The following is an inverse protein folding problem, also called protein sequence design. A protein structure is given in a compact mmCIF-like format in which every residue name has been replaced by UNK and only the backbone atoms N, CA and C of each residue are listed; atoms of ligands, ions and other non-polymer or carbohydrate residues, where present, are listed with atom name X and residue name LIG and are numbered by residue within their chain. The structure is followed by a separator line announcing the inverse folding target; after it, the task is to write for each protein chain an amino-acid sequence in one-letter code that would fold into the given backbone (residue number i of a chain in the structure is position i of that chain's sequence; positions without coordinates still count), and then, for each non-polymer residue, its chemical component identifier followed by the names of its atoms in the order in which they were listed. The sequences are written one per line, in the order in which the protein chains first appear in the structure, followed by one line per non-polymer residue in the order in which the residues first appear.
data_IF_654134726386
#
_entry.id   IF_654134726386
#
_cell.length_a   1.000
_cell.length_b   1.000
_cell.length_c   1.000
_cell.angle_alpha   90.00
_cell.angle_beta   90.00
_cell.angle_gamma   90.00
#
_symmetry.space_group_name_H-M   'P 1'
#
loop_
_entity.id
_entity.type
_entity.pdbx_description
1 polymer ?
#
# COMPACT_ATOMS: atom_id res chain seq x y z
N UNK A 1 1.10 -34.92 37.47
CA UNK A 1 2.28 -35.37 36.58
C UNK A 1 3.69 -34.44 36.70
N UNK A 2 4.57 -34.57 36.17
CA UNK A 2 6.08 -33.59 36.87
C UNK A 2 6.18 -33.20 35.00
N UNK A 3 5.93 -31.47 34.91
CA UNK A 3 6.35 -31.21 33.34
C UNK A 3 7.82 -31.38 33.11
N UNK A 4 8.13 -31.37 32.06
CA UNK A 4 9.12 -31.61 31.58
C UNK A 4 9.06 -29.84 31.23
N UNK A 5 10.61 -29.07 31.46
CA UNK A 5 11.11 -27.76 30.72
C UNK A 5 12.24 -27.78 29.75
N UNK A 6 11.22 -27.17 28.68
CA UNK A 6 12.31 -27.21 27.70
C UNK A 6 12.55 -25.42 26.69
N UNK A 7 14.22 -25.70 26.88
CA UNK A 7 14.26 -24.06 26.25
C UNK A 7 14.59 -24.68 24.85
N UNK A 8 14.43 -24.25 23.57
CA UNK A 8 14.66 -23.60 22.78
C UNK A 8 14.90 -22.38 22.19
N UNK A 9 16.03 -22.48 21.41
CA UNK A 9 16.44 -21.21 20.88
C UNK A 9 16.50 -21.24 19.45
N UNK A 10 15.78 -20.27 19.09
CA UNK A 10 15.77 -20.05 17.08
C UNK A 10 16.63 -19.04 16.73
N UNK A 11 17.14 -19.27 15.61
CA UNK A 11 18.31 -18.35 15.26
C UNK A 11 17.41 -17.60 14.02
N UNK A 12 17.45 -16.24 13.91
CA UNK A 12 16.68 -15.97 12.62
C UNK A 12 18.25 -15.14 11.54
N UNK A 13 18.07 -14.77 10.70
CA UNK A 13 19.23 -13.88 9.90
C UNK A 13 18.90 -12.43 9.86
N UNK A 14 19.50 -11.60 10.12
CA UNK A 14 18.89 -10.45 9.46
C UNK A 14 19.51 -9.89 8.47
N UNK A 15 20.07 -10.72 7.59
CA UNK A 15 20.83 -10.32 6.18
C UNK A 15 20.41 -9.29 5.35
N UNK A 16 18.60 -9.13 5.46
CA UNK A 16 17.96 -8.59 4.45
C UNK A 16 17.68 -6.95 5.48
N UNK A 17 17.63 -7.05 6.79
CA UNK A 17 16.71 -5.84 7.64
C UNK A 17 17.93 -5.53 8.89
N UNK A 18 18.29 -3.99 7.95
CA UNK A 18 19.30 -3.22 8.45
C UNK A 18 18.86 -2.54 9.86
N UNK A 19 19.85 -2.56 10.92
CA UNK A 19 19.68 -1.60 12.30
C UNK A 19 18.31 -2.37 12.98
N UNK A 20 18.40 -3.54 12.93
CA UNK A 20 17.15 -3.76 14.00
C UNK A 20 17.61 -4.13 15.09
N UNK A 21 17.63 -3.74 16.27
CA UNK A 21 17.51 -3.88 18.30
C UNK A 21 16.95 -4.28 18.68
N UNK A 22 16.33 -5.38 19.09
CA UNK A 22 15.36 -5.64 20.04
C UNK A 22 16.10 -6.35 21.44
N UNK A 23 15.11 -6.44 22.39
CA UNK A 23 14.93 -6.72 23.65
C UNK A 23 14.02 -6.75 24.36
N UNK A 24 12.68 -8.46 24.08
CA UNK A 24 11.60 -7.93 25.04
C UNK A 24 11.27 -9.28 25.19
N UNK A 25 10.28 -9.59 25.83
CA UNK A 25 9.48 -10.61 26.74
C UNK A 25 8.20 -10.69 26.06
N UNK A 26 7.94 -11.37 25.28
CA UNK A 26 6.10 -12.36 24.98
C UNK A 26 6.18 -13.68 25.89
N UNK A 27 4.93 -13.91 26.81
CA UNK A 27 4.82 -14.82 27.59
C UNK A 27 6.17 -15.10 27.88
N UNK A 28 6.31 -16.47 28.04
CA UNK A 28 7.85 -17.24 28.53
C UNK A 28 8.75 -17.13 27.49
N UNK A 29 8.46 -16.69 26.34
CA UNK A 29 9.60 -16.41 24.86
C UNK A 29 10.29 -14.52 25.40
N UNK A 30 11.93 -14.87 25.40
CA UNK A 30 12.93 -13.94 25.22
C UNK A 30 13.19 -13.52 23.77
N UNK A 31 13.00 -12.27 23.40
CA UNK A 31 13.35 -12.18 21.88
C UNK A 31 14.47 -10.84 21.91
N UNK A 32 15.79 -11.31 21.55
CA UNK A 32 16.60 -10.33 21.16
C UNK A 32 17.40 -10.16 20.13
N UNK A 33 18.58 -9.04 19.85
CA UNK A 33 18.97 -9.29 18.75
C UNK A 33 20.83 -9.34 19.35
N UNK A 34 21.27 -10.49 18.84
CA UNK A 34 22.75 -10.45 18.58
C UNK A 34 23.68 -11.21 17.49
N UNK A 35 24.70 -10.12 17.23
CA UNK A 35 25.56 -10.59 16.36
C UNK A 35 24.93 -10.39 14.75
N UNK A 36 23.99 -9.43 14.73
CA UNK A 36 23.26 -9.32 13.31
C UNK A 36 21.92 -10.50 13.40
N UNK A 37 22.35 -11.09 14.25
CA UNK A 37 20.71 -12.59 14.41
C UNK A 37 19.57 -12.09 15.26
N UNK A 38 18.22 -12.28 14.75
CA UNK A 38 17.28 -12.24 15.92
C UNK A 38 17.38 -13.87 16.06
N UNK A 39 17.23 -13.73 17.57
CA UNK A 39 17.12 -14.71 18.92
C UNK A 39 15.67 -15.10 19.26
N UNK A 40 15.20 -16.09 19.63
CA UNK A 40 14.04 -16.07 20.07
C UNK A 40 14.13 -17.40 20.89
N UNK A 41 14.26 -16.99 22.33
CA UNK A 41 14.79 -18.38 23.38
C UNK A 41 13.00 -18.46 23.40
N UNK A 42 12.89 -19.79 23.62
CA UNK A 42 11.17 -20.34 23.60
C UNK A 42 11.61 -21.17 24.92
N UNK A 43 10.51 -20.95 26.03
CA UNK A 43 10.30 -21.96 26.88
C UNK A 43 9.06 -22.60 27.28
N UNK A 44 8.72 -23.46 27.20
CA UNK A 44 7.58 -24.56 27.50
C UNK A 44 8.07 -25.48 28.02
N UNK A 45 6.85 -25.88 28.86
CA UNK A 45 6.43 -26.93 29.57
C UNK A 45 5.75 -28.19 28.80
N UNK A 46 6.36 -29.23 28.54
CA UNK A 46 5.46 -30.33 27.54
C UNK A 46 5.60 -32.18 28.52
N UNK A 47 4.18 -32.27 28.05
CA UNK A 47 4.14 -33.67 28.94
C UNK A 47 5.09 -34.56 29.05
N UNK A 48 4.98 -35.06 29.77
CA UNK A 48 6.27 -36.49 30.02
C UNK A 48 5.91 -37.34 29.12
N UNK A 49 4.71 -37.41 28.43
CA UNK A 49 4.57 -38.79 26.63
C UNK A 49 5.04 -37.59 25.65
N UNK A 50 5.59 -36.30 25.87
CA UNK A 50 5.74 -35.65 24.38
C UNK A 50 7.21 -35.63 24.18
N UNK A 51 7.77 -35.85 22.99
CA UNK A 51 8.94 -35.74 22.84
C UNK A 51 9.60 -34.37 22.72
N UNK A 52 11.18 -33.99 23.02
CA UNK A 52 11.42 -32.70 23.11
C UNK A 52 11.52 -32.15 21.89
N UNK A 53 11.47 -32.21 20.71
CA UNK A 53 11.04 -31.52 19.64
C UNK A 53 9.31 -31.14 19.81
N UNK A 54 8.50 -31.67 20.69
CA UNK A 54 6.82 -31.27 20.75
C UNK A 54 7.21 -29.70 20.99
N UNK A 55 7.97 -29.55 22.04
CA UNK A 55 8.14 -27.86 22.56
C UNK A 55 8.01 -27.38 21.08
N UNK A 56 8.32 -27.05 20.36
CA UNK A 56 8.17 -26.47 18.64
C UNK A 56 6.72 -26.11 18.47
N UNK A 57 6.06 -27.85 18.38
CA UNK A 57 4.77 -27.65 18.11
C UNK A 57 3.75 -26.75 19.73
N UNK A 58 3.88 -26.76 20.48
CA UNK A 58 3.87 -26.13 21.68
C UNK A 58 3.92 -24.61 21.56
N UNK A 59 5.22 -24.07 20.96
CA UNK A 59 5.29 -22.80 20.71
C UNK A 59 5.35 -22.52 19.73
N UNK A 60 4.92 -23.05 18.33
CA UNK A 60 4.23 -22.37 17.11
C UNK A 60 3.44 -21.00 16.95
N UNK A 61 2.57 -21.35 18.06
CA UNK A 61 1.29 -20.06 18.17
C UNK A 61 1.98 -19.18 18.40
N UNK A 62 2.80 -18.92 19.24
CA UNK A 62 3.67 -17.68 20.02
C UNK A 62 4.83 -17.26 19.15
N UNK A 63 5.66 -18.29 18.09
CA UNK A 63 6.19 -17.78 17.57
C UNK A 63 5.27 -17.37 15.97
N UNK A 64 4.44 -17.51 15.90
CA UNK A 64 3.59 -16.94 14.66
C UNK A 64 3.43 -15.81 14.87
N UNK A 65 2.72 -15.87 15.89
CA UNK A 65 2.53 -14.06 16.50
C UNK A 65 3.45 -13.28 16.30
N UNK A 66 4.48 -13.51 16.97
CA UNK A 66 5.79 -12.71 17.04
C UNK A 66 6.64 -12.22 15.91
N UNK A 67 6.38 -13.31 14.87
CA UNK A 67 6.58 -12.87 13.70
C UNK A 67 5.47 -12.05 12.68
N UNK A 68 4.14 -11.90 13.56
CA UNK A 68 3.58 -10.87 13.00
C UNK A 68 3.51 -9.32 13.74
N UNK A 69 4.22 -9.43 14.79
CA UNK A 69 3.95 -8.27 15.37
C UNK A 69 5.78 -7.50 14.78
N UNK A 70 6.70 -8.44 14.81
CA UNK A 70 7.83 -7.63 14.31
C UNK A 70 7.12 -7.37 12.68
N UNK A 71 6.91 -8.38 11.88
CA UNK A 71 6.77 -7.75 10.52
C UNK A 71 5.79 -6.51 10.38
N UNK A 72 4.81 -6.27 11.49
CA UNK A 72 3.86 -4.99 11.45
C UNK A 72 4.84 -4.04 11.77
N UNK A 73 5.65 -4.13 12.61
CA UNK A 73 6.84 -2.85 13.35
C UNK A 73 7.89 -2.23 12.48
N UNK A 74 8.60 -3.40 11.61
CA UNK A 74 9.49 -2.55 10.83
C UNK A 74 9.19 -2.85 9.21
N UNK A 75 7.58 -3.52 8.97
CA UNK A 75 7.57 -3.27 7.40
C UNK A 75 8.03 -4.65 6.61
N UNK A 76 9.24 -5.35 7.13
CA UNK A 76 10.24 -6.34 7.04
C UNK A 76 9.06 -7.54 7.40
N UNK A 77 9.41 -8.75 6.03
CA UNK A 77 8.72 -10.08 6.39
C UNK A 77 9.57 -10.79 7.24
N UNK A 78 9.11 -11.40 8.27
CA UNK A 78 9.73 -12.29 9.00
C UNK A 78 8.59 -13.39 8.96
N UNK A 79 9.31 -14.47 8.23
CA UNK A 79 8.83 -16.17 7.95
C UNK A 79 9.22 -17.01 9.03
N UNK A 80 8.79 -18.38 9.27
CA UNK A 80 9.45 -19.53 9.80
C UNK A 80 10.70 -20.04 8.82
N UNK A 81 10.96 -19.67 7.50
CA UNK A 81 11.81 -20.09 7.10
C UNK A 81 12.84 -19.29 6.80
N UNK A 82 12.94 -18.37 7.34
CA UNK A 82 14.26 -18.03 7.40
C UNK A 82 14.89 -18.27 8.53
N UNK A 83 14.73 -19.48 9.30
CA UNK A 83 15.38 -19.88 10.45
C UNK A 83 16.44 -20.60 10.02
N UNK A 84 17.97 -19.85 9.93
CA UNK A 84 19.33 -20.71 10.00
C UNK A 84 19.59 -22.01 10.78
N UNK A 85 19.21 -22.29 12.02
CA UNK A 85 19.03 -22.77 13.16
C UNK A 85 18.36 -22.95 14.63
N UNK A 86 18.89 -24.54 14.99
CA UNK A 86 17.82 -24.21 16.05
C UNK A 86 18.56 -24.76 17.20
N UNK A 87 18.69 -24.64 18.22
CA UNK A 87 18.96 -25.69 19.38
C UNK A 87 18.07 -26.05 20.66
N UNK A 88 18.03 -27.56 20.75
CA UNK A 88 16.92 -27.80 22.21
C UNK A 88 17.80 -28.07 22.97
N UNK A 89 17.25 -27.52 23.92
CA UNK A 89 18.13 -27.75 25.40
C UNK A 89 17.35 -28.31 26.72
N UNK A 90 17.14 -28.97 27.52
CA UNK A 90 17.00 -29.40 27.93
C UNK A 90 17.37 -29.23 29.81
N UNK A 91 16.87 -27.68 29.77
CA UNK A 91 17.58 -26.96 31.06
C UNK A 91 16.77 -26.87 32.28
N UNK A 92 16.95 -27.59 33.68
CA UNK A 92 16.49 -26.71 34.65
C UNK A 92 16.86 -25.35 35.56
N UNK A 93 17.80 -24.50 34.65
CA UNK A 93 18.20 -23.40 35.66
C UNK A 93 17.67 -22.46 34.94
N UNK A 94 16.99 -21.26 35.09
CA UNK A 94 16.40 -20.16 35.16
C UNK A 94 17.82 -19.14 34.30
N UNK A 95 17.98 -19.13 32.86
CA UNK A 95 18.01 -17.73 32.83
C UNK A 95 17.56 -16.05 33.00
N UNK A 96 18.68 -15.47 33.85
CA UNK A 96 18.26 -14.59 34.41
C UNK A 96 18.64 -13.90 32.60
N UNK A 97 17.63 -12.65 32.07
CA UNK A 97 17.23 -12.21 31.08
C UNK A 97 17.67 -10.81 31.24
N UNK A 98 18.31 -9.76 30.73
CA UNK A 98 18.76 -8.59 31.01
C UNK A 98 17.41 -7.53 30.94
N UNK A 99 16.68 -6.88 31.94
CA UNK A 99 15.79 -5.95 31.83
C UNK A 99 16.02 -4.80 31.03
N UNK A 100 16.69 -4.30 30.29
CA UNK A 100 16.78 -3.52 29.22
C UNK A 100 16.28 -3.67 27.79
N UNK A 101 14.79 -4.14 28.24
CA UNK A 101 14.19 -4.31 27.36
C UNK A 101 14.08 -2.93 25.95
N UNK A 102 14.04 -3.17 24.82
CA UNK A 102 14.00 -2.15 24.07
C UNK A 102 13.47 -2.59 22.34
N UNK A 103 12.87 -1.94 21.39
CA UNK A 103 12.43 -1.81 19.79
C UNK A 103 13.17 -0.70 19.54
N UNK A 104 14.10 -0.55 18.65
CA UNK A 104 14.64 -0.04 17.68
C UNK A 104 14.99 -0.40 16.44
N UNK A 105 14.69 0.21 15.13
CA UNK A 105 14.36 -0.15 13.98
C UNK A 105 14.60 1.29 13.06
N UNK A 106 16.03 1.13 12.46
CA UNK A 106 16.25 1.81 11.31
C UNK A 106 16.68 3.64 12.33
N UNK A 107 17.30 3.56 13.31
CA UNK A 107 17.03 4.96 14.17
C UNK A 107 15.64 5.13 15.11
N UNK A 108 14.76 4.15 15.11
CA UNK A 108 13.46 5.25 15.63
C UNK A 108 13.66 4.05 16.93
N UNK A 109 12.76 4.33 17.78
CA UNK A 109 12.49 3.51 18.92
C UNK A 109 10.75 3.24 18.69
N UNK A 110 10.19 1.98 18.32
CA UNK A 110 9.15 1.22 18.69
C UNK A 110 9.19 0.79 20.19
N UNK A 111 9.28 1.23 20.82
CA UNK A 111 9.46 0.00 22.17
C UNK A 111 7.57 0.53 22.84
N UNK A 112 7.79 1.83 22.78
CA UNK A 112 6.60 2.27 23.46
C UNK A 112 4.70 1.55 22.41
N UNK A 113 4.94 1.74 21.34
CA UNK A 113 4.22 0.77 20.18
C UNK A 113 3.92 -0.38 20.54
N UNK A 114 5.42 -1.19 20.48
CA UNK A 114 5.40 -2.72 21.13
C UNK A 114 4.56 -2.74 22.39
N UNK A 115 4.78 -2.33 23.58
CA UNK A 115 4.39 -2.23 24.78
C UNK A 115 2.62 -2.03 24.20
N UNK A 116 1.74 -1.41 23.68
CA UNK A 116 0.81 -0.89 23.36
C UNK A 116 0.01 -2.68 22.66
N UNK A 117 0.87 -2.97 21.24
CA UNK A 117 0.30 -4.01 20.80
C UNK A 117 0.21 -5.37 22.27
N UNK A 118 1.50 -5.23 22.78
CA UNK A 118 1.16 -6.74 23.69
C UNK A 118 0.31 -6.42 24.89
N UNK A 119 0.09 -5.27 25.28
CA UNK A 119 -1.31 -4.96 26.04
C UNK A 119 -2.50 -5.41 25.50
N UNK A 120 -2.60 -4.93 24.27
CA UNK A 120 -3.82 -5.19 23.83
C UNK A 120 -4.45 -7.44 23.08
N UNK A 121 -2.97 -7.56 23.14
CA UNK A 121 -3.24 -8.74 23.08
C UNK A 121 -2.78 -9.65 24.15
N UNK A 122 -2.49 -9.22 24.93
CA UNK A 122 -2.90 -9.72 26.53
C UNK A 122 -4.36 -9.40 26.86
N UNK A 123 -5.35 -8.47 26.46
CA UNK A 123 -6.50 -8.53 26.77
C UNK A 123 -7.62 -9.52 25.75
N UNK A 124 -8.32 -10.38 26.57
CA UNK A 124 -9.02 -11.49 26.01
C UNK A 124 -9.94 -11.16 24.76
N UNK A 125 -11.01 -9.67 25.31
CA UNK A 125 -11.61 -9.15 24.51
C UNK A 125 -10.76 -8.87 23.01
N UNK A 126 -9.99 -8.42 22.56
CA UNK A 126 -9.31 -7.72 21.59
C UNK A 126 -8.14 -9.00 21.09
N UNK A 127 -7.54 -9.88 21.74
CA UNK A 127 -6.78 -11.06 21.60
C UNK A 127 -6.56 -11.52 20.22
N UNK A 128 -8.11 -12.17 20.01
CA UNK A 128 -8.12 -13.02 18.24
C UNK A 128 -8.77 -11.83 17.59
N UNK A 129 -8.66 -10.74 17.15
CA UNK A 129 -9.14 -9.85 16.76
C UNK A 129 -7.45 -9.48 15.97
N UNK A 130 -6.83 -9.02 17.32
CA UNK A 130 -5.61 -7.96 16.97
C UNK A 130 -4.03 -9.42 16.34
N UNK A 131 -4.33 -10.88 16.73
CA UNK A 131 -3.65 -11.73 16.07
C UNK A 131 -4.36 -11.62 14.65
N UNK A 132 -5.47 -11.41 14.11
CA UNK A 132 -6.27 -12.10 12.85
C UNK A 132 -6.06 -11.00 12.04
N UNK A 133 -5.17 -9.45 11.97
CA UNK A 133 -5.65 -8.52 11.81
C UNK A 133 -4.01 -8.41 11.36
N UNK A 134 -3.26 -8.39 12.30
CA UNK A 134 -1.49 -8.70 12.14
C UNK A 134 -1.56 -9.96 11.22
N UNK A 135 -2.06 -10.91 11.53
CA UNK A 135 -1.56 -12.29 10.35
C UNK A 135 -1.76 -12.08 8.75
N UNK A 136 -2.92 -11.76 8.82
CA UNK A 136 -3.63 -11.20 7.69
C UNK A 136 -2.76 -10.33 6.72
N UNK A 137 -2.15 -8.66 7.61
CA UNK A 137 -1.34 -7.96 7.23
C UNK A 137 -0.11 -9.10 6.58
N UNK A 138 0.57 -9.83 7.27
CA UNK A 138 1.69 -10.29 7.07
C UNK A 138 1.24 -11.13 5.93
N UNK A 139 0.36 -12.25 6.04
CA UNK A 139 0.08 -12.89 4.97
C UNK A 139 0.21 -12.11 3.49
N UNK A 140 -0.47 -11.09 3.14
CA UNK A 140 -0.61 -9.89 2.27
C UNK A 140 0.89 -9.60 1.65
N UNK A 141 1.71 -9.21 2.25
CA UNK A 141 3.49 -8.95 2.36
C UNK A 141 3.83 -10.15 1.91
N UNK A 142 3.67 -11.86 2.20
CA UNK A 142 4.12 -12.43 1.74
C UNK A 142 3.58 -12.89 0.39
N UNK A 143 2.61 -12.87 -0.33
CA UNK A 143 1.97 -13.08 -1.14
C UNK A 143 2.60 -12.14 -2.14
N UNK A 144 2.57 -10.90 -1.91
CA UNK A 144 3.78 -9.84 -2.28
C UNK A 144 4.90 -9.89 -2.47
N UNK A 145 5.72 -10.56 -1.77
CA UNK A 145 6.63 -11.02 -2.38
C UNK A 145 6.59 -12.49 -3.19
N UNK A 146 5.86 -13.15 -2.75
CA UNK A 146 5.59 -14.28 -4.09
C UNK A 146 5.19 -14.02 -5.71
N UNK A 147 5.26 -13.05 -5.66
CA UNK A 147 4.79 -12.67 -6.57
C UNK A 147 5.11 -13.06 -8.58
N UNK A 148 4.95 -14.11 -8.63
CA UNK A 148 5.42 -14.74 -10.27
C UNK A 148 4.33 -14.62 -11.05
N UNK A 149 2.82 -14.21 -10.48
CA UNK A 149 1.45 -14.29 -11.28
C UNK A 149 0.58 -12.96 -10.58
N UNK A 150 -0.19 -12.76 -11.45
CA UNK A 150 -1.34 -11.18 -10.86
C UNK A 150 -2.78 -12.07 -9.86
N UNK A 151 -2.82 -13.16 -9.95
CA UNK A 151 -3.75 -13.64 -9.34
C UNK A 151 -3.22 -13.61 -7.13
N UNK A 152 -1.55 -13.52 -7.33
CA UNK A 152 -1.55 -13.38 -5.90
C UNK A 152 -2.04 -11.90 -5.60
N UNK A 153 -1.74 -11.00 -6.18
CA UNK A 153 -2.11 -9.54 -6.03
C UNK A 153 -3.68 -9.41 -5.80
N UNK A 154 -4.54 -10.24 -6.13
CA UNK A 154 -6.09 -10.28 -5.84
C UNK A 154 -6.23 -10.64 -4.95
N UNK A 155 -5.51 -11.78 -4.18
CA UNK A 155 -5.72 -12.24 -2.88
C UNK A 155 -5.31 -11.59 -1.83
N UNK A 156 -3.85 -11.12 -2.14
CA UNK A 156 -3.15 -10.08 -1.47
C UNK A 156 -4.02 -8.30 -1.08
N UNK A 157 -4.54 -8.48 -2.50
CA UNK A 157 -5.73 -6.97 -2.20
C UNK A 157 -6.73 -7.48 -1.24
N UNK A 158 -7.57 -8.65 -1.44
CA UNK A 158 -8.93 -9.18 -0.63
C UNK A 158 -8.38 -9.23 0.70
N UNK A 159 -6.91 -9.62 1.36
CA UNK A 159 -6.33 -9.85 2.50
C UNK A 159 -6.62 -8.62 3.32
N UNK A 160 -5.90 -7.60 2.38
CA UNK A 160 -6.10 -6.14 2.90
C UNK A 160 -7.12 -5.22 3.09
N UNK A 161 -8.12 -5.56 2.62
CA UNK A 161 -9.35 -4.96 2.20
C UNK A 161 -10.30 -5.98 3.73
N UNK A 162 -9.90 -7.56 4.09
CA UNK A 162 -11.00 -7.89 5.04
C UNK A 162 -10.22 -7.28 6.37
N UNK A 163 -8.81 -6.99 6.43
CA UNK A 163 -8.40 -6.44 7.69
C UNK A 163 -9.50 -5.07 8.08
N UNK A 164 -9.78 -4.34 6.79
CA UNK A 164 -10.81 -2.99 6.51
C UNK A 164 -12.31 -3.31 7.41
N UNK A 165 -12.79 -4.44 6.60
CA UNK A 165 -14.04 -5.13 6.76
C UNK A 165 -14.33 -5.22 8.27
N UNK A 166 -13.28 -6.32 9.02
CA UNK A 166 -12.84 -6.60 10.13
C UNK A 166 -13.26 -5.65 11.26
N UNK A 167 -11.92 -4.32 10.95
CA UNK A 167 -12.04 -3.16 11.58
C UNK A 167 -13.45 -2.28 11.92
N UNK A 168 -14.25 -2.74 10.72
CA UNK A 168 -15.55 -1.70 10.36
C UNK A 168 -16.24 -1.99 11.31
N UNK A 169 -16.36 -3.65 10.99
CA UNK A 169 -17.04 -4.15 12.19
C UNK A 169 -17.73 -4.23 13.55
N UNK A 170 -16.10 -4.60 13.47
CA UNK A 170 -16.18 -4.42 15.12
C UNK A 170 -16.42 -2.58 15.65
N UNK A 171 -15.98 -2.00 14.81
CA UNK A 171 -16.27 -0.44 15.69
C UNK A 171 -17.53 -0.55 15.51
N UNK A 172 -18.56 -0.44 14.58
CA UNK A 172 -19.97 -0.96 14.32
C UNK A 172 -20.83 -1.61 15.00
N UNK A 173 -20.23 -3.23 15.88
CA UNK A 173 -20.92 -3.51 16.82
C UNK A 173 -20.97 -2.92 18.20
N UNK A 174 -19.95 -2.12 18.27
CA UNK A 174 -19.55 -1.11 19.62
C UNK A 174 -20.95 0.05 19.33
N UNK A 175 -20.98 0.89 18.06
CA UNK A 175 -22.47 1.40 18.38
C UNK A 175 -23.79 1.08 17.79
N UNK A 176 -23.76 -0.44 17.61
CA UNK A 176 -25.05 -0.97 17.70
C UNK A 176 -25.53 -0.79 16.40
N UNK A 177 -24.11 -0.95 15.41
CA UNK A 177 -24.81 -1.01 13.89
C UNK A 177 -24.84 -1.66 12.75
N UNK A 178 -24.84 -2.97 13.36
CA UNK A 178 -24.49 -4.03 12.39
C UNK A 178 -25.38 -4.35 11.57
N UNK A 179 -26.23 -3.75 10.67
CA UNK A 179 -27.15 -4.09 9.52
C UNK A 179 -26.58 -2.95 8.23
N UNK A 180 -25.54 -2.35 8.43
CA UNK A 180 -25.35 -1.22 7.59
C UNK A 180 -24.82 -1.68 6.61
N UNK A 181 -24.83 -1.39 5.15
CA UNK A 181 -23.72 -2.08 4.09
C UNK A 181 -22.60 -1.76 4.77
N UNK A 182 -21.71 -2.55 3.75
CA UNK A 182 -19.87 -2.50 4.23
C UNK A 182 -19.42 -1.11 4.09
N UNK A 183 -19.98 -0.34 2.52
CA UNK A 183 -19.26 0.95 2.71
C UNK A 183 -19.85 1.76 3.55
N UNK A 184 -20.71 1.88 4.54
CA UNK A 184 -21.25 2.61 5.44
C UNK A 184 -20.30 2.57 6.99
N UNK A 185 -20.19 1.04 6.89
CA UNK A 185 -19.27 0.28 8.25
C UNK A 185 -18.18 1.42 8.55
N UNK A 186 -17.48 1.27 7.24
CA UNK A 186 -16.16 1.55 6.44
C UNK A 186 -15.61 2.88 6.91
N UNK A 187 -17.01 3.54 6.26
CA UNK A 187 -17.02 5.48 6.47
C UNK A 187 -17.09 5.80 8.06
N UNK A 188 -18.16 5.09 8.52
CA UNK A 188 -17.91 5.25 10.11
C UNK A 188 -17.06 4.93 11.02
N UNK A 189 -15.87 3.81 10.50
CA UNK A 189 -15.01 3.60 11.18
C UNK A 189 -14.00 4.28 10.73
N UNK A 190 -13.47 4.87 9.48
CA UNK A 190 -12.67 5.77 9.13
C UNK A 190 -12.86 7.26 9.93
N UNK A 191 -14.21 7.58 10.23
CA UNK A 191 -14.82 8.82 10.84
C UNK A 191 -14.43 8.57 12.59
N UNK A 192 -14.55 7.27 13.49
CA UNK A 192 -14.07 7.63 14.45
C UNK A 192 -12.76 7.63 15.12
N UNK A 193 -11.61 7.20 14.13
CA UNK A 193 -10.54 7.12 14.18
C UNK A 193 -9.96 8.36 13.18
N UNK A 194 -10.59 9.27 12.73
CA UNK A 194 -9.91 11.09 12.48
C UNK A 194 -9.25 10.43 10.86
N UNK A 195 -9.93 9.64 9.68
CA UNK A 195 -9.26 9.14 8.57
C UNK A 195 -10.46 9.43 7.60
N UNK A 196 -11.03 10.00 8.28
CA UNK A 196 -12.55 10.45 6.97
C UNK A 196 -12.09 11.71 6.80
N UNK A 197 -12.35 11.58 5.41
CA UNK A 197 -12.35 12.69 3.81
C UNK A 197 -13.13 12.68 2.98
N UNK A 198 -12.55 13.85 1.80
CA UNK A 198 -13.04 13.65 0.56
C UNK A 198 -12.72 12.45 -0.13
N UNK A 199 -11.42 12.70 0.06
CA UNK A 199 -9.71 11.84 -0.94
C UNK A 199 -10.47 10.50 -0.59
N UNK A 200 -10.39 10.30 1.15
CA UNK A 200 -10.38 8.72 1.57
C UNK A 200 -11.88 7.96 1.29
N UNK A 201 -12.81 9.09 0.86
CA UNK A 201 -14.17 8.42 1.12
C UNK A 201 -14.07 7.79 -0.93
N UNK A 202 -13.58 8.62 -1.61
CA UNK A 202 -13.20 7.90 -3.10
C UNK A 202 -12.17 7.09 -2.91
N UNK A 203 -11.26 7.34 -2.24
CA UNK A 203 -10.30 5.57 -2.25
C UNK A 203 -11.16 4.24 -1.83
N UNK A 204 -12.16 4.47 -0.40
CA UNK A 204 -13.03 3.69 -0.17
C UNK A 204 -14.19 3.11 -1.35
N UNK A 205 -14.62 4.07 -2.30
CA UNK A 205 -15.56 3.64 -3.16
C UNK A 205 -14.81 2.91 -4.26
N UNK A 206 -13.47 3.05 -4.96
CA UNK A 206 -12.59 2.52 -6.07
C UNK A 206 -12.46 1.37 -5.11
N UNK A 207 -12.20 0.96 -3.75
CA UNK A 207 -11.64 -0.34 -3.36
C UNK A 207 -13.18 -1.25 -2.83
N UNK A 208 -14.06 -0.76 -3.09
CA UNK A 208 -15.50 -1.58 -2.79
C UNK A 208 -16.00 -2.19 -4.16
N UNK A 209 -15.37 -1.35 -5.21
CA UNK A 209 -15.99 -1.58 -6.81
C UNK A 209 -14.88 -2.99 -7.05
N UNK A 210 -13.70 -2.35 -7.21
CA UNK A 210 -12.41 -3.36 -7.12
C UNK A 210 -12.86 -4.74 -6.93
N UNK A 211 -13.16 -4.97 -5.44
CA UNK A 211 -13.46 -6.17 -4.42
C UNK A 211 -14.80 -6.93 -4.94
N UNK A 212 -15.48 -5.86 -5.41
CA UNK A 212 -16.44 -6.70 -6.60
C UNK A 212 -16.53 -7.11 -7.32
N UNK A 213 -15.35 -6.76 -8.31
CA UNK A 213 -15.20 -6.90 -9.24
C UNK A 213 -14.31 -8.56 -9.61
N UNK A 214 -12.92 -8.54 -8.31
CA UNK A 214 -12.95 -9.68 -7.66
C UNK A 214 -13.48 -10.92 -7.58
N UNK A 215 -14.36 -10.86 -6.74
CA UNK A 215 -15.39 -11.07 -6.11
C UNK A 215 -16.23 -11.60 -7.31
N UNK A 216 -16.75 -10.71 -8.09
CA UNK A 216 -17.32 -11.73 -9.37
C UNK A 216 -16.92 -12.76 -10.51
N UNK A 217 -15.55 -12.39 -10.38
CA UNK A 217 -14.73 -12.98 -11.18
C UNK A 217 -14.83 -12.73 -12.54
N UNK A 218 -15.11 -11.03 -12.70
CA UNK A 218 -14.76 -10.49 -13.61
C UNK A 218 -13.45 -10.25 -14.35
N UNK A 219 -13.37 -10.91 -15.50
CA UNK A 219 -11.59 -11.15 -16.13
C UNK A 219 -11.81 -10.06 -17.48
N UNK A 220 -11.01 -9.01 -16.97
CA UNK A 220 -10.87 -8.51 -18.14
C UNK A 220 -9.71 -8.71 -18.92
N UNK A 221 -9.80 -9.57 -20.19
CA UNK A 221 -8.95 -10.00 -21.16
C UNK A 221 -8.37 -8.41 -21.69
N UNK A 222 -7.14 -8.41 -21.38
CA UNK A 222 -6.61 -7.38 -22.18
C UNK A 222 -6.06 -7.80 -24.14
N UNK A 223 -6.38 -7.41 -24.90
CA UNK A 223 -5.39 -7.44 -26.33
C UNK A 223 -4.57 -6.62 -25.83
N UNK A 224 -4.06 -5.57 -25.29
CA UNK A 224 -2.70 -4.97 -25.89
C UNK A 224 -2.19 -5.45 -24.19
N UNK A 225 -0.83 -5.82 -23.86
CA UNK A 225 0.10 -5.59 -22.69
C UNK A 225 0.71 -4.22 -23.16
N UNK A 226 0.85 -3.13 -21.85
CA UNK A 226 1.80 -2.78 -22.10
C UNK A 226 3.12 -2.66 -20.85
N UNK A 227 4.01 -2.80 -21.41
CA UNK A 227 5.44 -2.97 -20.98
C UNK A 227 5.99 -2.48 -19.14
N UNK A 228 6.63 -3.19 -18.69
CA UNK A 228 7.34 -4.25 -18.81
C UNK A 228 5.77 -5.76 -18.87
N UNK A 229 6.49 -6.24 -19.94
CA UNK A 229 5.59 -7.40 -20.32
C UNK A 229 5.41 -8.64 -19.06
N UNK A 230 3.92 -9.00 -18.72
CA UNK A 230 3.87 -9.92 -17.60
C UNK A 230 4.52 -10.76 -17.93
N UNK A 231 5.03 -11.34 -16.91
CA UNK A 231 5.60 -13.30 -17.21
C UNK A 231 4.50 -14.01 -17.15
N UNK A 232 2.82 -13.78 -16.93
CA UNK A 232 1.91 -14.31 -17.65
C UNK A 232 0.67 -13.73 -17.99
N UNK A 233 -0.68 -14.17 -19.07
CA UNK A 233 -1.61 -13.51 -19.49
C UNK A 233 -1.90 -12.50 -18.21
N UNK A 234 -2.17 -11.33 -18.22
CA UNK A 234 -3.21 -10.77 -17.76
C UNK A 234 -4.35 -10.98 -17.73
N UNK A 235 -5.27 -12.07 -16.80
CA UNK A 235 -6.37 -12.40 -16.92
C UNK A 235 -7.43 -11.54 -15.40
N UNK A 236 -6.60 -10.67 -14.86
CA UNK A 236 -7.33 -9.88 -13.44
C UNK A 236 -7.19 -8.76 -14.35
N UNK A 237 -7.92 -7.78 -12.95
CA UNK A 237 -8.24 -6.38 -13.27
C UNK A 237 -7.20 -5.66 -13.21
N UNK A 238 -6.60 -5.10 -14.05
CA UNK A 238 -5.72 -3.69 -13.79
C UNK A 238 -5.47 -2.68 -12.96
N UNK A 239 -6.88 -2.81 -11.95
CA UNK A 239 -7.08 -2.04 -11.23
C UNK A 239 -6.51 -2.12 -9.98
N UNK A 240 -6.24 -3.35 -9.75
CA UNK A 240 -6.15 -4.34 -8.70
C UNK A 240 -4.15 -3.47 -8.48
N UNK A 241 -3.59 -3.69 -9.26
CA UNK A 241 -2.34 -2.96 -9.03
C UNK A 241 -2.34 -1.66 -8.73
N UNK A 242 -2.29 -1.01 -9.32
CA UNK A 242 -3.33 0.49 -9.37
C UNK A 242 -3.62 0.82 -7.81
N UNK A 243 -4.12 -0.25 -6.74
CA UNK A 243 -4.93 0.11 -6.15
C UNK A 243 -4.18 -0.69 -4.02
N UNK A 244 -3.25 -1.09 -4.76
CA UNK A 244 -2.60 -2.36 -3.75
C UNK A 244 -1.52 -1.77 -2.81
N UNK A 245 -1.02 -0.67 -3.27
CA UNK A 245 0.08 -0.19 -2.46
C UNK A 245 -0.97 0.43 -1.19
N UNK A 246 -1.99 1.37 -1.98
CA UNK A 246 -3.12 2.41 -1.31
C UNK A 246 -3.23 1.39 0.10
N UNK A 247 -4.44 0.43 -0.74
CA UNK A 247 -4.93 -0.14 0.32
C UNK A 247 -3.97 -0.93 1.42
N UNK A 248 -3.21 -1.48 1.32
CA UNK A 248 -2.02 -2.17 1.77
C UNK A 248 -1.49 -0.56 2.84
N UNK A 249 -1.09 0.25 3.12
CA UNK A 249 -0.88 1.34 3.87
C UNK A 249 -2.27 1.82 4.66
N UNK A 250 -3.24 1.83 4.01
CA UNK A 250 -4.78 2.35 4.57
C UNK A 250 -5.15 1.24 5.95
N UNK A 251 -4.71 -0.37 5.45
CA UNK A 251 -4.68 -0.94 6.34
C UNK A 251 -3.84 -0.80 7.46
N UNK A 252 -2.40 -0.93 7.01
CA UNK A 252 -1.54 -0.66 8.19
C UNK A 252 -1.82 0.74 8.92
N UNK A 253 -2.74 1.85 8.76
CA UNK A 253 -2.91 3.16 9.52
C UNK A 253 -4.27 2.63 10.00
N UNK A 254 -5.18 2.00 9.95
CA UNK A 254 -6.15 1.69 10.36
C UNK A 254 -5.81 0.60 11.68
N UNK A 255 -5.09 -0.77 11.08
CA UNK A 255 -4.58 -1.45 12.42
C UNK A 255 -3.93 -0.35 13.50
N UNK A 256 -3.23 0.56 13.16
CA UNK A 256 -2.19 1.39 14.36
C UNK A 256 -3.25 2.09 14.71
N UNK A 257 -3.87 2.98 14.22
CA UNK A 257 -5.15 3.87 15.18
C UNK A 257 -5.93 2.97 15.89
N UNK A 258 -6.21 1.44 15.54
CA UNK A 258 -7.02 0.74 15.91
C UNK A 258 -6.27 0.15 17.53
N UNK A 259 -4.67 0.54 17.21
CA UNK A 259 -4.15 -0.41 18.93
C UNK A 259 -3.63 1.03 19.39
N UNK A 260 -3.93 1.91 18.28
CA UNK A 260 -3.59 4.08 19.53
C UNK A 260 -1.80 3.91 19.16
N UNK A 261 -1.56 3.69 18.24
CA UNK A 261 0.10 3.99 17.84
C UNK A 261 0.54 4.57 15.93
N UNK A 262 1.81 4.99 16.41
CA UNK A 262 1.88 6.27 15.33
C UNK A 262 2.46 5.80 14.00
N UNK A 263 2.94 4.32 13.84
CA UNK A 263 3.84 3.68 13.36
C UNK A 263 3.55 4.19 11.71
N UNK A 264 2.34 4.22 11.18
CA UNK A 264 2.28 4.48 9.70
C UNK A 264 1.78 5.79 9.47
N UNK A 265 1.91 6.52 10.22
CA UNK A 265 1.43 7.97 10.00
C UNK A 265 1.96 8.94 8.71
N UNK A 266 3.28 8.32 8.45
CA UNK A 266 4.04 9.45 7.61
C UNK A 266 3.56 8.82 6.15
N UNK A 267 3.56 7.51 6.38
CA UNK A 267 3.35 6.63 5.05
C UNK A 267 2.07 6.67 4.53
N UNK A 268 1.26 7.02 5.33
CA UNK A 268 0.22 7.47 5.04
C UNK A 268 -0.13 8.73 4.57
N UNK A 269 0.66 10.07 4.99
CA UNK A 269 0.69 11.10 4.54
C UNK A 269 0.99 11.38 3.24
N UNK A 270 2.00 10.46 3.32
CA UNK A 270 2.41 10.49 1.39
C UNK A 270 1.75 10.23 0.73
N UNK A 271 1.01 9.05 0.69
CA UNK A 271 0.02 8.47 -0.61
C UNK A 271 -1.82 9.16 0.22
N UNK A 272 -1.83 9.67 1.18
CA UNK A 272 -2.88 11.02 0.95
C UNK A 272 -2.80 11.78 -0.01
N UNK A 273 -1.49 12.66 0.43
CA UNK A 273 -1.86 13.81 -0.50
C UNK A 273 -1.27 13.22 -2.06
N UNK A 274 -1.01 11.89 -2.22
CA UNK A 274 -1.27 11.78 -3.81
C UNK A 274 -2.66 11.28 -4.59
N UNK A 275 -3.61 11.38 -3.06
CA UNK A 275 -4.99 10.51 -3.66
C UNK A 275 -5.65 11.52 -4.37
N UNK A 276 -6.48 10.76 -5.59
CA UNK A 276 -6.90 11.90 -6.63
C UNK A 276 -8.25 12.49 -5.21
N UNK A 277 -8.84 13.36 -5.83
CA UNK A 277 -9.92 13.89 -5.65
C UNK A 277 -10.96 12.80 -6.19
N UNK A 278 -12.79 13.10 -5.78
CA UNK A 278 -13.47 12.56 -6.46
C UNK A 278 -13.84 13.50 -7.65
N UNK A 279 -14.83 12.82 -8.53
CA UNK A 279 -14.72 13.34 -10.27
C UNK A 279 -15.99 14.26 -9.71
N UNK A 280 -16.79 14.53 -8.61
CA UNK A 280 -17.43 15.70 -8.56
C UNK A 280 -16.76 16.93 -8.13
N UNK A 281 -15.45 16.99 -7.61
CA UNK A 281 -14.64 17.98 -7.15
C UNK A 281 -14.36 18.42 -8.65
N UNK A 282 -13.49 17.38 -9.90
CA UNK A 282 -13.15 18.09 -11.21
C UNK A 282 -14.57 18.39 -11.57
N UNK A 283 -15.45 18.07 -11.88
CA UNK A 283 -16.37 18.38 -12.23
C UNK A 283 -17.02 19.96 -12.16
N UNK A 284 -16.86 20.18 -10.48
CA UNK A 284 -17.22 21.79 -10.01
C UNK A 284 -16.43 22.55 -10.53
N UNK A 285 -14.53 22.17 -10.61
CA UNK A 285 -13.32 22.80 -10.95
C UNK A 285 -13.66 23.36 -12.68
N UNK A 286 -13.98 22.15 -13.47
CA UNK A 286 -14.51 22.57 -14.97
C UNK A 286 -15.94 23.81 -15.08
N UNK A 287 -16.75 23.64 -13.93
CA UNK A 287 -18.05 24.83 -14.27
C UNK A 287 -17.39 26.01 -13.85
N UNK A 288 -16.79 26.15 -12.39
CA UNK A 288 -16.01 27.02 -11.55
C UNK A 288 -14.97 27.95 -12.83
N UNK A 289 -14.11 26.97 -13.53
CA UNK A 289 -13.27 27.36 -14.92
C UNK A 289 -13.76 28.77 -15.45
N UNK A 290 -15.09 28.93 -15.84
CA UNK A 290 -15.07 30.22 -16.81
C UNK A 290 -15.06 31.45 -15.98
N UNK A 291 -14.82 31.29 -14.88
CA UNK A 291 -15.31 33.08 -13.65
C UNK A 291 -14.50 32.66 -12.56
N UNK A 292 -13.06 32.50 -12.60
CA UNK A 292 -12.21 31.85 -11.35
C UNK A 292 -10.32 31.90 -12.12
N UNK A 293 -9.28 32.29 -11.90
CA UNK A 293 -8.27 31.86 -12.77
C UNK A 293 -7.22 30.55 -11.85
N UNK A 294 -7.18 29.75 -12.96
CA UNK A 294 -6.42 28.47 -12.29
C UNK A 294 -5.90 28.13 -11.18
N UNK A 295 -4.81 29.21 -10.72
CA UNK A 295 -4.23 29.55 -9.44
C UNK A 295 -5.31 29.58 -8.23
N UNK A 296 -6.53 30.31 -8.01
CA UNK A 296 -7.22 30.73 -7.30
C UNK A 296 -8.35 29.27 -7.35
N UNK A 297 -8.31 28.06 -8.30
CA UNK A 297 -9.10 26.95 -8.30
C UNK A 297 -8.00 26.16 -7.56
N UNK A 298 -6.89 25.75 -7.63
CA UNK A 298 -6.21 25.48 -7.20
C UNK A 298 -5.80 25.38 -5.88
N UNK A 299 -5.93 26.68 -5.56
CA UNK A 299 -5.73 26.97 -3.87
C UNK A 299 -6.82 26.65 -3.16
N UNK A 300 -7.84 26.83 -3.75
CA UNK A 300 -9.34 26.45 -3.33
C UNK A 300 -9.54 24.74 -2.96
N UNK A 301 -9.45 23.91 -3.91
CA UNK A 301 -9.27 22.64 -4.29
C UNK A 301 -8.53 21.66 -3.82
N UNK A 302 -6.99 22.41 -3.29
CA UNK A 302 -5.88 21.24 -3.39
C UNK A 302 -5.76 20.56 -4.23
N UNK A 303 -5.49 20.87 -5.99
CA UNK A 303 -5.33 19.54 -6.72
C UNK A 303 -4.50 19.83 -7.33
N UNK A 304 -3.39 18.78 -7.74
CA UNK A 304 -2.69 18.42 -8.69
C UNK A 304 -2.66 18.54 -9.94
N UNK A 305 -2.04 18.04 -10.68
CA UNK A 305 -1.61 18.27 -12.37
C UNK A 305 -2.06 16.54 -12.40
N UNK A 306 -1.21 15.60 -11.81
CA UNK A 306 -1.45 13.63 -11.82
C UNK A 306 -3.17 13.68 -11.62
N UNK A 307 -3.81 14.40 -10.71
CA UNK A 307 -5.14 13.94 -10.13
C UNK A 307 -6.04 14.15 -11.13
N UNK A 308 -5.75 15.43 -11.87
CA UNK A 308 -6.28 16.29 -12.61
C UNK A 308 -6.03 15.26 -14.33
N UNK A 309 -5.06 14.83 -14.43
CA UNK A 309 -4.71 14.41 -15.84
C UNK A 309 -5.46 12.68 -15.63
N UNK A 310 -5.48 12.27 -14.37
CA UNK A 310 -6.02 10.71 -14.26
C UNK A 310 -7.81 11.15 -14.58
N UNK A 311 -8.06 11.77 -13.91
CA UNK A 311 -9.61 12.38 -14.17
C UNK A 311 -9.81 12.46 -15.76
N UNK A 312 -8.71 13.27 -16.38
CA UNK A 312 -8.75 13.51 -17.83
C UNK A 312 -9.15 12.17 -18.47
N UNK A 313 -7.85 11.16 -18.74
CA UNK A 313 -7.95 10.16 -18.71
C UNK A 313 -9.25 8.88 -18.79
N UNK A 314 -9.50 9.26 -17.77
CA UNK A 314 -11.20 7.96 -17.50
C UNK A 314 -12.58 9.18 -17.74
N UNK A 315 -12.35 10.05 -18.40
CA UNK A 315 -13.53 11.12 -18.34
C UNK A 315 -13.79 11.91 -19.88
N UNK A 316 -12.63 11.47 -20.34
CA UNK A 316 -12.60 12.25 -21.62
C UNK A 316 -13.47 12.69 -23.14
N UNK A 317 -14.37 11.08 -22.87
CA UNK A 317 -15.37 10.70 -23.46
C UNK A 317 -16.65 11.89 -23.49
N UNK A 318 -16.63 12.27 -22.00
CA UNK A 318 -18.06 12.60 -21.23
C UNK A 318 -17.50 14.33 -20.27
N UNK A 319 -16.34 14.77 -20.93
CA UNK A 319 -16.01 16.34 -20.56
C UNK A 319 -16.06 17.17 -22.04
N UNK A 320 -16.17 18.55 -20.88
CA UNK A 320 -15.87 19.28 -22.24
C UNK A 320 -14.01 19.09 -22.90
N UNK A 321 -13.98 18.76 -22.99
CA UNK A 321 -12.83 18.47 -24.05
C UNK A 321 -11.35 19.92 -24.05
N UNK A 322 -12.36 20.93 -24.66
CA UNK A 322 -12.17 22.62 -24.30
C UNK A 322 -11.56 23.14 -23.17
N UNK A 323 -12.30 22.66 -22.13
CA UNK A 323 -11.76 23.63 -21.17
C UNK A 323 -10.71 22.29 -20.41
N UNK A 324 -11.04 21.55 -20.40
CA UNK A 324 -9.60 20.82 -20.01
C UNK A 324 -8.68 20.89 -20.56
N UNK A 325 -8.51 21.67 -22.02
CA UNK A 325 -6.96 21.40 -22.62
C UNK A 325 -6.72 22.61 -22.24
N UNK A 326 -7.79 23.45 -21.87
CA UNK A 326 -7.15 25.17 -21.33
C UNK A 326 -6.31 24.99 -19.71
N UNK A 327 -7.20 23.57 -18.98
CA UNK A 327 -6.19 24.05 -17.88
C UNK A 327 -5.46 23.20 -17.88
N UNK A 328 -4.98 22.38 -18.39
CA UNK A 328 -3.80 21.35 -18.54
C UNK A 328 -2.68 22.40 -19.32
N UNK A 329 -2.63 23.78 -20.03
CA UNK A 329 -1.76 24.02 -21.08
C UNK A 329 -1.68 25.18 -20.03
N UNK A 330 -2.33 25.32 -19.05
CA UNK A 330 -1.78 26.62 -17.85
C UNK A 330 -0.83 25.85 -16.70
N UNK A 331 -1.56 24.18 -16.65
CA UNK A 331 -0.11 23.80 -15.73
C UNK A 331 0.95 23.36 -16.53
N UNK A 332 0.76 23.09 -17.63
CA UNK A 332 1.91 23.00 -19.07
C UNK A 332 3.07 23.89 -18.99
N UNK A 333 2.58 25.44 -18.55
CA UNK A 333 3.26 26.56 -18.95
C UNK A 333 3.74 27.67 -17.90
N UNK A 334 3.18 26.88 -16.68
CA UNK A 334 3.66 27.29 -15.14
C UNK A 334 5.19 27.15 -15.58
N UNK A 335 5.81 27.71 -14.70
CA UNK A 335 7.16 27.96 -13.95
C UNK A 335 7.76 27.07 -12.83
N UNK A 336 6.62 26.83 -12.10
CA UNK A 336 6.45 26.32 -10.42
C UNK A 336 6.69 25.00 -10.42
N UNK A 337 6.27 24.25 -11.62
CA UNK A 337 6.15 22.54 -11.68
C UNK A 337 6.35 22.39 -12.65
N UNK A 338 7.17 22.84 -13.94
CA UNK A 338 8.45 21.86 -14.61
C UNK A 338 9.69 21.66 -14.00
N UNK A 339 9.72 21.13 -12.79
CA UNK A 339 10.38 19.91 -12.31
C UNK A 339 10.04 19.07 -11.72
N UNK A 340 8.81 19.31 -11.40
CA UNK A 340 8.24 17.81 -9.82
C UNK A 340 7.55 16.97 -10.58
N UNK A 341 6.99 17.27 -11.82
CA UNK A 341 5.79 16.69 -12.89
C UNK A 341 6.52 16.18 -14.25
N UNK A 342 7.23 16.48 -14.77
CA UNK A 342 8.19 15.96 -15.80
C UNK A 342 7.36 14.88 -17.07
N UNK A 343 7.25 14.20 -16.86
CA UNK A 343 6.71 12.90 -17.01
C UNK A 343 5.41 12.87 -17.20
N UNK A 344 4.54 13.20 -16.26
CA UNK A 344 2.65 13.95 -16.55
C UNK A 344 2.69 15.21 -17.76
N UNK A 345 3.45 16.12 -17.51
CA UNK A 345 3.92 16.71 -18.48
C UNK A 345 4.34 16.48 -19.42
N UNK A 346 5.36 15.84 -19.96
CA UNK A 346 5.32 15.22 -21.04
C UNK A 346 3.64 14.69 -21.98
N UNK A 347 3.18 13.50 -21.01
CA UNK A 347 2.23 12.95 -21.77
C UNK A 347 0.99 14.22 -21.71
N UNK A 348 0.63 15.24 -21.06
CA UNK A 348 -0.16 16.48 -21.06
C UNK A 348 0.30 17.09 -22.91
N UNK A 349 1.97 17.20 -22.79
CA UNK A 349 1.90 17.91 -24.12
C UNK A 349 1.70 16.97 -25.32
N UNK A 350 1.87 16.05 -24.98
CA UNK A 350 1.38 15.11 -26.30
C UNK A 350 -0.09 14.82 -26.74
N UNK A 351 -1.13 15.31 -25.35
CA UNK A 351 -2.66 15.43 -25.40
C UNK A 351 -2.84 16.45 -26.65
N UNK A 352 -2.35 17.66 -26.11
CA UNK A 352 -2.59 19.39 -26.70
C UNK A 352 -1.91 18.90 -28.08
N UNK A 353 -0.81 18.68 -28.04
CA UNK A 353 -0.36 18.52 -29.15
C UNK A 353 -1.68 18.52 -30.45
N UNK A 354 -2.81 17.40 -30.30
CA UNK A 354 -3.86 17.17 -31.17
C UNK A 354 -4.66 18.25 -30.25
N UNK A 355 -4.61 19.45 -29.95
CA UNK A 355 -5.48 20.40 -29.96
C UNK A 355 -6.24 20.84 -30.85
N UNK A 356 -7.83 21.44 -31.08
CA UNK A 356 -8.45 22.18 -32.41
C UNK A 356 -7.91 23.63 -32.31
N UNK A 357 -7.06 23.98 -31.03
CA UNK A 357 -6.75 25.45 -30.98
C UNK A 357 -5.07 25.44 -31.52
N UNK A 358 -5.14 25.77 -32.51
CA UNK A 358 -3.56 25.91 -33.39
C UNK A 358 -2.57 26.19 -32.74
N UNK A 359 -2.84 27.45 -31.66
CA UNK A 359 -1.92 27.88 -30.72
C UNK A 359 -1.51 27.18 -29.63
N UNK A 360 -2.27 26.25 -28.96
CA UNK A 360 -1.90 25.75 -28.11
C UNK A 360 -1.31 24.16 -28.36
N UNK A 361 -1.86 23.95 -29.77
CA UNK A 361 -1.10 22.87 -30.26
C UNK A 361 0.12 23.07 -30.95
N UNK A 362 0.69 23.87 -31.12
CA UNK A 362 1.68 24.69 -31.70
C UNK A 362 2.74 25.18 -30.29
N UNK A 363 2.46 25.33 -29.13
CA UNK A 363 3.19 25.45 -28.34
C UNK A 363 3.82 24.09 -27.33
N UNK A 364 2.51 23.37 -27.17
CA UNK A 364 2.22 21.87 -26.93
C UNK A 364 3.31 20.85 -27.44
N UNK A 365 3.37 21.37 -28.90
CA UNK A 365 4.28 20.70 -29.80
C UNK A 365 6.19 20.87 -29.05
N UNK A 366 6.26 22.11 -29.18
CA UNK A 366 7.01 22.66 -28.77
C UNK A 366 7.79 22.67 -27.58
N UNK A 367 7.07 22.24 -26.14
CA UNK A 367 6.95 22.49 -24.84
C UNK A 367 7.93 20.31 -25.04
N UNK A 368 7.06 19.87 -25.78
CA UNK A 368 6.89 18.16 -25.82
C UNK A 368 8.42 17.89 -26.22
N UNK A 369 9.75 18.60 -27.72
CA UNK A 369 10.54 18.58 -27.96
C UNK A 369 11.19 19.18 -26.77
N UNK A 370 11.20 19.80 -25.91
CA UNK A 370 12.00 20.33 -24.80
C UNK A 370 12.23 19.28 -23.61
N UNK A 371 11.06 18.91 -23.31
CA UNK A 371 11.16 17.58 -22.21
C UNK A 371 11.44 16.58 -22.37
N UNK A 372 11.37 16.25 -23.42
CA UNK A 372 11.46 14.71 -24.58
C UNK A 372 13.06 14.38 -24.13
N UNK A 373 13.78 15.93 -24.10
CA UNK A 373 15.49 15.91 -24.66
C UNK A 373 16.08 15.93 -23.57
N UNK A 374 15.01 16.38 -22.20
CA UNK A 374 15.95 16.45 -21.30
C UNK A 374 15.23 15.06 -20.04
N UNK A 375 14.83 14.15 -20.49
CA UNK A 375 14.11 13.24 -19.53
C UNK A 375 15.45 12.09 -19.67
N UNK A 376 16.41 12.03 -18.75
CA UNK A 376 16.92 10.40 -18.24
C UNK A 376 15.97 9.33 -18.13
N UNK A 377 15.32 9.61 -17.38
CA UNK A 377 14.15 8.58 -17.02
C UNK A 377 12.86 8.98 -17.32
N UNK A 378 12.08 8.03 -18.13
CA UNK A 378 10.65 8.19 -17.75
C UNK A 378 10.12 6.07 -17.45
N UNK A 379 8.84 6.31 -16.72
CA UNK A 379 8.40 5.10 -16.33
C UNK A 379 8.24 4.16 -17.61
N UNK A 380 8.02 4.87 -18.66
CA UNK A 380 7.80 4.08 -20.41
C UNK A 380 9.63 3.44 -20.37
N UNK A 381 9.50 2.53 -21.00
CA UNK A 381 10.85 1.97 -21.61
C UNK A 381 11.74 2.20 -22.58
N UNK A 382 9.94 2.43 -23.62
CA UNK A 382 10.07 3.09 -25.12
C UNK A 382 9.20 4.11 -25.45
N UNK A 383 9.88 5.71 -26.03
CA UNK A 383 8.74 6.47 -26.25
C UNK A 383 7.22 6.04 -26.79
N UNK A 384 7.50 5.17 -27.49
CA UNK A 384 6.46 4.73 -28.03
C UNK A 384 5.29 3.97 -27.50
N UNK A 385 5.87 3.53 -26.21
CA UNK A 385 5.12 3.24 -24.66
C UNK A 385 4.24 3.77 -24.58
N UNK A 386 4.23 5.69 -24.79
CA UNK A 386 3.24 7.13 -24.31
C UNK A 386 1.96 6.60 -25.44
N UNK A 387 2.30 5.75 -26.51
CA UNK A 387 1.27 5.90 -27.79
C UNK A 387 0.22 4.40 -27.18
N UNK A 388 0.73 3.45 -26.67
CA UNK A 388 0.10 2.11 -26.36
C UNK A 388 -0.39 2.51 -25.15
N UNK A 389 0.08 3.16 -24.10
CA UNK A 389 -0.45 3.81 -22.90
C UNK A 389 -2.13 4.49 -23.35
N UNK A 390 -1.94 5.53 -23.93
CA UNK A 390 -2.97 6.14 -24.48
C UNK A 390 -4.28 5.52 -25.04
N UNK A 391 -3.81 4.46 -25.91
CA UNK A 391 -4.57 3.44 -26.36
C UNK A 391 -5.43 3.18 -25.80
N UNK A 392 -4.81 2.68 -24.38
CA UNK A 392 -5.42 1.74 -23.34
C UNK A 392 -6.54 2.54 -22.99
N UNK A 393 -6.80 3.76 -22.73
CA UNK A 393 -7.55 4.66 -22.39
C UNK A 393 -8.74 5.23 -23.61
N UNK A 394 -8.63 4.43 -24.76
CA UNK A 394 -9.33 4.86 -25.73
C UNK A 394 -8.72 5.98 -26.57
N UNK A 395 -7.71 7.00 -26.10
CA UNK A 395 -7.41 8.35 -26.72
C UNK A 395 -6.15 7.89 -28.17
N UNK A 396 -6.78 8.24 -29.31
CA UNK A 396 -6.04 8.14 -30.40
C UNK A 396 -4.96 9.60 -30.43
N UNK A 397 -3.55 9.55 -30.45
CA UNK A 397 -2.72 10.58 -30.53
C UNK A 397 -1.86 10.76 -31.49
N UNK A 398 -2.88 11.16 -33.29
CA UNK A 398 -2.48 11.59 -34.28
C UNK A 398 -1.41 11.99 -34.96
N UNK A 399 -0.86 13.47 -34.21
CA UNK A 399 0.24 14.03 -34.11
C UNK A 399 1.57 12.88 -33.24
N UNK A 400 1.31 12.17 -32.49
CA UNK A 400 2.26 11.84 -32.24
C UNK A 400 2.25 10.59 -32.44
N UNK A 401 1.49 9.96 -32.95
CA UNK A 401 1.90 8.50 -33.65
C UNK A 401 2.82 8.71 -35.48
N UNK A 402 2.37 10.14 -36.09
CA UNK A 402 3.36 10.73 -37.12
C UNK A 402 4.53 11.02 -36.59
N UNK A 403 4.39 11.99 -35.84
CA UNK A 403 5.83 12.07 -35.11
C UNK A 403 7.32 11.06 -34.84
N UNK A 404 6.15 9.68 -34.33
CA UNK A 404 7.21 8.55 -33.93
C UNK A 404 7.54 7.70 -35.48
N UNK A 405 6.97 7.79 -36.38
CA UNK A 405 6.92 7.48 -37.65
C UNK A 405 8.59 8.15 -38.22
N UNK A 406 8.60 9.30 -37.81
CA UNK A 406 9.26 10.05 -38.80
C UNK A 406 10.99 10.37 -37.44
N UNK A 407 10.22 9.60 -36.62
CA UNK A 407 11.24 9.80 -35.04
C UNK A 407 13.08 8.77 -35.41
N UNK A 408 12.42 7.62 -35.60
CA UNK A 408 13.68 6.50 -36.26
C UNK A 408 14.24 6.65 -37.53
N UNK A 409 14.41 7.87 -38.63
CA UNK A 409 14.75 8.43 -39.21
C UNK A 409 15.80 8.85 -38.66
#
# INVERSE_FOLDING_TARGET
MKEKRIIDKDLYSLDDIENLKVNFMYNSHHIYTENNQLVINIKKEINEIDGVIEAKRYARTDAIILNNILTFLTGSLFTVYQKKSSEININQNSEKYDNNFCFNYQGNNYYEDLKKILGKISNKDDKYLIITLLDRWRKSLFLLELVESDDLYDEAFLSYFHILELLANENNKIKKQNNLPIRKKLLNFLESYGLFDKKTKELVRKLINLRNEIAHGKLTYKDLHTWPLPAFLNITNSTAYNLLYEIQILSAKAISNFLGIGLWEKAWQEIHDGLPFGNGIYNNILKEYDGFNFLDLKDKYKFDLEGLFEFYLNNHSRINISKMENILFEFLFSEEYAKEYDEVLLLVSVILADSKNKKLSSKAKQKFRVLFRGIEVTSFSNIKDIYSYMLEYGIELKWFYKWLKHFDK
#
